data_IF_997787563322
#
_entry.id   IF_997787563322
#
_cell.length_a   1.000
_cell.length_b   1.000
_cell.length_c   1.000
_cell.angle_alpha   90.00
_cell.angle_beta   90.00
_cell.angle_gamma   90.00
#
_symmetry.space_group_name_H-M   'P 1'
#
loop_
_entity.id
_entity.type
_entity.pdbx_description
1 polymer ?
#
# COMPACT_ATOMS: atom_id res chain seq x y z
N UNK A 1 -8.77 27.27 -26.36
CA UNK A 1 -10.01 28.78 -26.68
C UNK A 1 -11.19 28.02 -26.12
N UNK A 2 -11.55 28.65 -25.12
CA UNK A 2 -13.38 28.62 -24.47
C UNK A 2 -14.34 28.99 -25.69
N UNK A 3 -14.03 29.80 -26.48
CA UNK A 3 -14.89 30.64 -26.89
C UNK A 3 -15.36 31.25 -25.87
N UNK A 4 -16.76 32.37 -26.44
CA UNK A 4 -17.49 33.01 -25.86
C UNK A 4 -18.55 32.16 -25.10
N UNK A 5 -18.80 32.11 -23.86
CA UNK A 5 -19.11 31.77 -23.17
C UNK A 5 -20.76 32.85 -22.70
N UNK A 6 -21.70 31.87 -22.25
CA UNK A 6 -23.33 33.19 -21.74
C UNK A 6 -24.29 33.11 -23.38
N UNK A 7 -25.33 34.37 -22.99
CA UNK A 7 -24.89 35.71 -21.91
C UNK A 7 -25.10 35.05 -20.07
N UNK A 8 -24.89 35.93 -19.74
CA UNK A 8 -25.06 36.20 -18.46
C UNK A 8 -25.45 37.12 -17.91
N UNK A 9 -26.21 37.53 -16.69
CA UNK A 9 -26.74 38.82 -15.87
C UNK A 9 -25.35 39.45 -15.31
N UNK A 10 -25.45 40.51 -14.94
CA UNK A 10 -24.38 41.19 -14.54
C UNK A 10 -24.25 41.04 -13.13
N UNK A 11 -23.16 40.42 -12.53
CA UNK A 11 -22.26 40.05 -11.83
C UNK A 11 -22.74 38.55 -11.19
N UNK A 12 -23.35 37.94 -12.50
CA UNK A 12 -23.24 36.31 -12.59
C UNK A 12 -21.85 35.45 -12.99
N UNK A 13 -21.57 34.49 -11.98
CA UNK A 13 -20.42 33.67 -12.09
C UNK A 13 -20.94 32.98 -13.23
N UNK A 14 -19.61 32.98 -14.59
CA UNK A 14 -19.73 32.51 -15.84
C UNK A 14 -18.15 31.05 -15.41
N UNK A 15 -18.46 30.02 -15.94
CA UNK A 15 -17.70 28.55 -16.02
C UNK A 15 -17.67 28.20 -17.68
N UNK A 16 -16.34 27.68 -17.87
CA UNK A 16 -15.59 26.96 -18.61
C UNK A 16 -14.75 26.11 -18.42
N UNK A 17 -15.13 25.21 -19.21
CA UNK A 17 -13.76 23.90 -19.01
C UNK A 17 -13.43 23.73 -20.09
N UNK A 18 -12.10 22.66 -19.94
CA UNK A 18 -10.57 22.81 -20.55
C UNK A 18 -10.35 21.00 -20.62
N UNK A 19 -10.26 20.52 -21.36
CA UNK A 19 -9.41 19.27 -21.07
C UNK A 19 -7.77 19.60 -22.66
N UNK A 20 -6.78 19.15 -22.08
CA UNK A 20 -5.77 19.06 -22.14
C UNK A 20 -5.37 18.09 -22.42
N UNK A 21 -4.72 17.80 -23.94
CA UNK A 21 -4.28 16.18 -24.21
C UNK A 21 -2.33 16.32 -24.41
N UNK A 22 -2.03 17.02 -23.66
CA UNK A 22 -0.53 17.49 -24.51
C UNK A 22 -0.26 17.59 -23.03
N UNK A 23 1.58 17.68 -22.73
CA UNK A 23 1.94 18.10 -21.72
C UNK A 23 2.56 19.68 -21.84
N UNK A 24 2.37 20.26 -20.75
CA UNK A 24 3.26 21.82 -21.00
C UNK A 24 2.69 22.96 -19.95
N UNK A 25 2.98 23.72 -19.95
CA UNK A 25 2.39 24.89 -19.00
C UNK A 25 1.86 25.98 -19.82
N UNK A 26 0.13 26.33 -19.29
CA UNK A 26 -0.48 26.88 -20.48
C UNK A 26 -0.91 28.33 -19.32
N UNK A 27 -0.87 29.72 -20.15
CA UNK A 27 -1.55 30.73 -19.38
C UNK A 27 -3.28 31.20 -19.85
N UNK A 28 -3.54 30.81 -18.74
CA UNK A 28 -4.96 30.85 -19.01
C UNK A 28 -5.51 32.35 -18.31
N UNK A 29 -6.56 32.71 -19.06
CA UNK A 29 -7.04 34.33 -18.78
C UNK A 29 -8.13 34.40 -19.26
N UNK A 30 -8.60 35.74 -19.04
CA UNK A 30 -10.36 35.69 -19.60
C UNK A 30 -10.61 37.31 -19.87
N UNK A 31 -11.50 37.35 -20.89
CA UNK A 31 -12.06 38.46 -21.20
C UNK A 31 -13.83 38.73 -21.35
N UNK A 32 -13.93 39.49 -21.20
CA UNK A 32 -15.38 39.58 -21.17
C UNK A 32 -16.15 40.35 -22.63
N UNK A 33 -17.28 40.57 -23.35
CA UNK A 33 -17.86 40.97 -24.24
C UNK A 33 -19.32 41.44 -24.13
N UNK A 34 -19.49 42.70 -23.98
CA UNK A 34 -21.33 43.01 -24.05
C UNK A 34 -22.03 42.11 -25.26
N UNK A 35 -23.62 43.18 -24.93
CA UNK A 35 -24.12 42.65 -25.98
C UNK A 35 -24.01 43.66 -27.36
N UNK A 36 -23.83 44.38 -27.29
CA UNK A 36 -23.16 45.54 -28.53
C UNK A 36 -21.78 45.26 -28.88
N UNK A 37 -21.09 44.22 -28.57
CA UNK A 37 -20.08 44.57 -29.39
C UNK A 37 -18.23 44.37 -28.43
N UNK A 38 -18.91 45.20 -27.42
CA UNK A 38 -17.76 46.40 -26.75
C UNK A 38 -17.18 44.81 -26.35
N UNK A 39 -15.71 44.78 -25.80
CA UNK A 39 -14.43 43.73 -25.12
C UNK A 39 -13.76 44.81 -23.85
N UNK A 40 -13.52 43.86 -23.08
CA UNK A 40 -11.94 44.46 -22.19
C UNK A 40 -11.12 43.80 -22.34
N UNK A 41 -9.58 44.58 -21.96
CA UNK A 41 -9.16 43.55 -21.91
C UNK A 41 -8.86 42.34 -21.19
N UNK A 42 -7.81 41.62 -21.40
CA UNK A 42 -7.60 40.09 -21.08
C UNK A 42 -7.11 40.51 -19.57
N UNK A 43 -7.98 39.43 -18.30
CA UNK A 43 -7.38 39.37 -17.20
C UNK A 43 -5.73 39.15 -16.84
N UNK A 44 -5.43 38.92 -16.06
CA UNK A 44 -3.65 38.30 -15.56
C UNK A 44 -4.13 37.06 -16.01
N UNK A 45 -3.07 36.32 -16.05
CA UNK A 45 -2.77 35.15 -16.59
C UNK A 45 -2.61 33.88 -15.25
N UNK A 46 -2.94 33.43 -15.34
CA UNK A 46 -2.81 31.89 -14.64
C UNK A 46 -2.15 30.97 -14.99
N UNK A 47 -1.40 30.36 -14.75
CA UNK A 47 -0.35 29.68 -15.51
C UNK A 47 -1.03 28.27 -14.87
N UNK A 48 -1.22 27.06 -15.42
CA UNK A 48 -1.20 25.96 -15.07
C UNK A 48 -0.47 24.94 -16.27
N UNK A 49 0.51 23.96 -14.82
CA UNK A 49 1.18 23.43 -15.62
C UNK A 49 0.64 21.22 -16.08
N UNK A 50 0.64 20.45 -17.30
CA UNK A 50 0.07 19.86 -17.23
C UNK A 50 1.27 18.77 -17.53
N UNK A 51 0.97 17.74 -16.70
CA UNK A 51 2.65 17.00 -16.67
C UNK A 51 1.97 15.53 -16.97
N UNK A 52 3.10 14.72 -17.48
CA UNK A 52 2.80 12.97 -17.52
C UNK A 52 3.40 12.90 -15.91
N UNK A 53 2.43 11.85 -15.07
CA UNK A 53 1.80 11.45 -14.09
C UNK A 53 3.03 10.10 -14.15
N UNK A 54 3.90 10.24 -12.96
CA UNK A 54 5.35 9.30 -12.51
C UNK A 54 4.45 8.81 -11.83
N UNK A 55 5.18 7.29 -11.69
CA UNK A 55 4.74 6.23 -10.95
C UNK A 55 5.70 7.08 -9.24
N UNK A 56 4.86 6.51 -8.67
CA UNK A 56 5.77 5.84 -7.14
C UNK A 56 7.38 5.74 -7.56
N UNK A 57 8.30 6.13 -5.91
CA UNK A 57 9.54 5.18 -6.16
C UNK A 57 8.99 3.79 -5.54
N UNK A 58 10.06 2.87 -5.92
CA UNK A 58 9.88 1.36 -5.60
C UNK A 58 10.01 1.60 -3.49
N UNK A 59 9.23 1.08 -3.19
CA UNK A 59 8.61 1.23 -1.71
C UNK A 59 9.97 0.35 -1.01
N UNK A 60 10.09 0.84 0.14
CA UNK A 60 11.07 0.38 0.83
C UNK A 60 9.97 -0.61 1.88
N UNK A 61 9.71 -2.26 2.43
CA UNK A 61 8.98 -2.71 3.34
C UNK A 61 10.30 -3.22 4.09
N UNK A 62 9.79 -2.82 5.78
CA UNK A 62 10.79 -3.31 6.56
C UNK A 62 9.75 -4.31 7.71
N UNK A 63 10.67 -5.18 8.49
CA UNK A 63 9.94 -5.87 9.32
C UNK A 63 11.19 -6.61 10.37
N UNK A 64 10.54 -7.41 11.26
CA UNK A 64 11.12 -9.01 11.44
C UNK A 64 11.42 -9.48 10.41
N UNK A 65 12.99 -10.38 10.37
CA UNK A 65 13.50 -11.29 8.83
C UNK A 65 12.87 -12.54 9.42
N UNK A 66 13.25 -12.66 10.59
CA UNK A 66 12.74 -14.20 11.40
C UNK A 66 11.47 -14.25 12.49
N UNK A 67 11.09 -14.86 12.97
CA UNK A 67 10.37 -15.01 13.92
C UNK A 67 9.93 -16.95 14.66
N UNK A 68 8.62 -16.87 14.34
CA UNK A 68 7.82 -18.23 15.09
C UNK A 68 6.46 -18.35 14.49
N UNK A 69 6.57 -19.74 13.70
CA UNK A 69 5.09 -19.93 13.11
C UNK A 69 3.59 -19.70 14.11
N UNK A 70 2.90 -19.18 13.72
CA UNK A 70 1.45 -18.63 14.64
C UNK A 70 1.40 -17.83 15.12
N UNK A 71 2.85 -16.78 15.04
CA UNK A 71 2.85 -15.51 15.74
C UNK A 71 2.34 -14.28 14.05
N UNK A 72 1.59 -13.52 15.04
CA UNK A 72 1.21 -11.81 14.23
C UNK A 72 2.74 -10.83 14.41
N UNK A 73 2.88 -10.88 13.01
CA UNK A 73 4.02 -9.82 13.32
C UNK A 73 3.72 -8.48 12.32
N UNK A 74 4.31 -7.42 12.52
CA UNK A 74 4.22 -6.24 12.43
C UNK A 74 5.80 -5.37 11.42
N UNK A 75 5.08 -5.38 10.20
CA UNK A 75 5.70 -4.49 9.19
C UNK A 75 5.08 -3.33 8.88
N UNK A 76 6.07 -2.36 8.05
CA UNK A 76 6.06 -1.24 7.92
C UNK A 76 6.27 -0.61 6.37
N UNK A 77 6.05 -0.40 5.30
CA UNK A 77 5.88 -0.30 4.23
C UNK A 77 5.87 1.34 3.74
N UNK A 78 7.19 1.94 2.85
CA UNK A 78 7.27 3.40 2.71
C UNK A 78 7.74 3.56 1.34
N UNK A 79 7.07 4.96 0.71
CA UNK A 79 7.52 5.72 -0.72
C UNK A 79 7.50 6.69 -0.31
N UNK A 80 7.98 7.56 -1.53
CA UNK A 80 7.68 8.86 -1.85
C UNK A 80 7.42 9.05 -3.45
N UNK A 81 6.28 9.65 -3.81
CA UNK A 81 5.68 9.88 -5.20
C UNK A 81 6.58 11.02 -5.85
N UNK A 82 7.04 11.35 -7.05
CA UNK A 82 8.12 12.73 -7.62
C UNK A 82 6.77 13.51 -7.77
N UNK A 83 5.89 13.30 -8.17
CA UNK A 83 4.57 14.77 -8.40
C UNK A 83 4.14 14.72 -6.78
N UNK A 84 4.04 14.12 -5.68
CA UNK A 84 3.98 14.66 -4.52
C UNK A 84 2.63 14.00 -4.09
N UNK A 85 1.71 12.84 -5.39
CA UNK A 85 0.75 12.44 -4.81
C UNK A 85 0.55 11.14 -3.97
N UNK A 86 -0.39 11.25 -3.41
CA UNK A 86 -0.79 10.07 -2.17
C UNK A 86 -0.74 8.93 -3.00
N UNK A 87 -0.18 8.02 -1.81
CA UNK A 87 -0.30 6.37 -2.26
C UNK A 87 -0.25 5.11 -2.21
N UNK A 88 -0.64 4.22 -2.87
CA UNK A 88 -1.22 3.14 -2.00
C UNK A 88 -0.48 1.76 -1.69
N UNK A 89 -0.59 1.12 -1.07
CA UNK A 89 0.75 -0.12 -0.78
C UNK A 89 -0.31 -1.52 -1.43
N UNK A 90 0.69 -2.45 -1.72
CA UNK A 90 0.42 -4.14 -1.67
C UNK A 90 1.15 -5.15 -1.27
N UNK A 91 0.86 -5.87 -0.69
CA UNK A 91 2.13 -6.95 0.09
C UNK A 91 1.63 -8.32 -0.31
N UNK A 92 2.82 -9.05 -1.12
CA UNK A 92 2.92 -10.17 -1.16
C UNK A 92 3.15 -11.01 0.27
N UNK A 93 2.87 -11.92 0.83
CA UNK A 93 3.76 -12.72 2.21
C UNK A 93 4.32 -13.46 1.55
N UNK A 94 4.06 -13.99 0.56
CA UNK A 94 5.11 -15.53 0.22
C UNK A 94 4.69 -16.53 -0.09
N UNK A 95 3.42 -16.62 1.32
CA UNK A 95 2.95 -18.09 1.14
C UNK A 95 1.64 -18.42 0.58
N UNK A 96 1.31 -17.38 -0.52
CA UNK A 96 -0.25 -16.90 -1.21
C UNK A 96 -1.16 -16.06 -0.91
N UNK A 97 -1.20 -15.26 0.46
CA UNK A 97 -1.82 -14.57 0.70
C UNK A 97 -1.17 -12.84 0.66
N UNK A 98 -2.19 -12.02 0.46
CA UNK A 98 -1.84 -10.76 0.30
C UNK A 98 -2.43 -9.71 1.04
N UNK A 99 -1.97 -8.73 1.30
CA UNK A 99 -2.35 -7.07 1.62
C UNK A 99 -2.61 -6.45 0.26
N UNK A 100 -4.04 -6.66 0.22
CA UNK A 100 -4.42 -5.98 -0.65
C UNK A 100 -4.23 -4.03 -0.75
N UNK A 101 -4.71 -3.56 -1.71
CA UNK A 101 -4.40 -2.11 -2.09
C UNK A 101 -4.83 -1.40 -0.65
N UNK A 102 -3.96 -0.92 0.27
CA UNK A 102 -3.92 -0.07 1.63
C UNK A 102 -3.61 1.44 1.32
N UNK A 103 -4.15 2.19 2.04
CA UNK A 103 -3.59 3.49 1.35
C UNK A 103 -5.52 4.46 0.90
N UNK A 104 -5.40 5.85 0.83
CA UNK A 104 -4.23 6.11 0.39
C UNK A 104 -3.29 7.32 1.01
N UNK A 105 -1.99 6.99 1.53
CA UNK A 105 -1.37 7.98 2.29
C UNK A 105 -0.72 8.87 1.62
N UNK A 106 0.03 10.01 2.38
CA UNK A 106 0.33 11.35 1.61
C UNK A 106 2.23 10.52 1.37
N UNK A 107 2.33 10.76 0.28
CA UNK A 107 4.29 11.13 -0.30
C UNK A 107 5.07 11.03 0.87
N UNK A 108 5.90 9.80 1.27
CA UNK A 108 6.54 10.11 2.17
C UNK A 108 6.57 9.19 3.98
N UNK A 109 4.89 9.16 3.41
CA UNK A 109 4.22 8.64 4.76
C UNK A 109 4.42 6.98 5.11
N UNK A 110 4.50 6.20 6.32
CA UNK A 110 4.82 5.24 6.59
C UNK A 110 3.14 4.73 6.71
N UNK A 111 3.59 2.81 6.16
CA UNK A 111 2.13 2.64 6.27
C UNK A 111 2.74 1.28 7.14
N UNK A 112 1.48 0.77 7.88
CA UNK A 112 1.83 0.10 8.72
C UNK A 112 1.06 -1.36 8.57
N UNK A 113 1.12 -3.25 8.29
CA UNK A 113 0.69 -3.89 7.43
C UNK A 113 0.89 -5.19 8.96
N UNK A 114 -0.01 -5.89 9.19
CA UNK A 114 0.58 -7.33 9.83
C UNK A 114 0.15 -8.27 9.32
N UNK A 115 0.90 -9.05 9.59
CA UNK A 115 1.28 -10.69 8.96
C UNK A 115 1.38 -12.04 9.70
N UNK A 116 1.11 -13.02 9.62
CA UNK A 116 1.04 -14.42 10.07
C UNK A 116 1.68 -15.29 9.36
N UNK A 117 2.57 -16.01 9.30
CA UNK A 117 2.84 -17.49 8.94
C UNK A 117 2.60 -18.57 9.43
N UNK A 118 1.33 -19.41 9.03
CA UNK A 118 1.10 -20.73 9.81
C UNK A 118 1.93 -21.60 10.04
N UNK A 119 2.64 -21.57 8.99
CA UNK A 119 3.80 -22.87 8.78
C UNK A 119 5.57 -22.18 9.04
N UNK A 120 6.06 -23.62 9.15
CA UNK A 120 7.57 -22.82 9.30
C UNK A 120 8.16 -23.19 7.70
N UNK A 121 9.26 -22.04 7.18
CA UNK A 121 9.28 -21.95 5.72
C UNK A 121 10.37 -20.71 5.71
N UNK A 122 10.56 -20.61 4.66
CA UNK A 122 11.50 -19.46 4.33
C UNK A 122 10.62 -18.71 2.87
N UNK A 123 9.88 -17.45 3.45
CA UNK A 123 9.04 -16.59 2.17
C UNK A 123 10.32 -15.36 1.83
N UNK A 124 9.73 -15.35 1.04
CA UNK A 124 9.81 -13.77 -0.06
C UNK A 124 8.80 -13.00 0.16
N UNK A 125 8.95 -11.80 0.86
CA UNK A 125 8.16 -11.00 1.04
C UNK A 125 8.09 -10.02 0.40
N UNK A 126 7.14 -9.49 -0.31
CA UNK A 126 7.50 -8.55 -1.75
C UNK A 126 6.35 -7.37 -1.59
N UNK A 127 6.73 -5.83 -1.62
CA UNK A 127 5.89 -4.74 -1.63
C UNK A 127 5.86 -4.04 -2.97
N UNK A 128 4.53 -3.65 -3.36
CA UNK A 128 4.43 -2.78 -4.50
C UNK A 128 4.12 -1.45 -4.29
N UNK A 129 3.84 -0.39 -4.75
CA UNK A 129 2.97 0.85 -4.70
C UNK A 129 2.57 1.41 -5.96
N UNK A 130 1.34 2.49 -5.41
CA UNK A 130 1.06 2.97 -7.07
C UNK A 130 0.36 4.54 -6.25
N UNK A 131 0.39 5.30 -7.54
CA UNK A 131 -0.27 6.73 -7.01
C UNK A 131 -1.72 6.36 -7.12
N UNK A 132 -2.34 7.93 -7.06
CA UNK A 132 -4.24 8.57 -6.62
C UNK A 132 -4.62 7.99 -8.71
N UNK A 133 -4.06 8.36 -9.31
CA UNK A 133 -3.98 7.87 -10.72
C UNK A 133 -3.97 6.54 -11.31
N UNK A 134 -2.94 5.81 -10.27
CA UNK A 134 -2.88 4.24 -10.42
C UNK A 134 -1.87 3.73 -11.46
N UNK A 135 -1.01 4.56 -11.46
CA UNK A 135 0.09 4.34 -12.24
C UNK A 135 1.67 3.10 -10.94
N UNK A 136 1.59 2.80 -11.42
CA UNK A 136 2.23 1.14 -10.50
C UNK A 136 4.08 1.50 -10.89
N UNK A 137 4.57 1.25 -10.06
CA UNK A 137 6.12 0.84 -9.50
C UNK A 137 6.28 -0.60 -9.25
N UNK A 138 7.29 -1.07 -9.34
CA UNK A 138 7.90 -2.85 -9.21
C UNK A 138 8.11 -2.99 -7.48
N UNK A 139 8.14 -4.20 -7.31
CA UNK A 139 8.42 -5.01 -6.19
C UNK A 139 9.86 -4.40 -5.79
N UNK A 140 9.86 -4.41 -4.48
CA UNK A 140 10.64 -4.73 -3.38
C UNK A 140 10.49 -6.17 -2.82
N UNK A 141 11.71 -6.46 -1.71
CA UNK A 141 11.22 -7.52 -1.35
C UNK A 141 12.21 -7.74 -0.18
N UNK A 142 11.82 -8.57 0.79
CA UNK A 142 12.13 -8.76 1.82
C UNK A 142 12.37 -10.51 2.58
N UNK A 143 13.56 -10.99 2.56
CA UNK A 143 13.28 -12.36 3.03
C UNK A 143 13.08 -12.53 4.57
N UNK A 144 12.04 -13.63 4.56
CA UNK A 144 11.85 -14.03 5.91
C UNK A 144 11.86 -15.12 6.20
N UNK A 145 12.04 -15.95 7.82
CA UNK A 145 12.33 -17.16 7.80
C UNK A 145 11.64 -17.33 9.18
N UNK A 146 10.51 -18.40 9.11
CA UNK A 146 10.10 -19.07 10.22
C UNK A 146 10.41 -20.34 10.40
N UNK A 147 11.52 -20.72 11.40
CA UNK A 147 12.22 -22.19 11.28
C UNK A 147 11.29 -22.81 12.81
N UNK A 148 11.79 -24.08 12.20
CA UNK A 148 11.25 -25.21 13.60
C UNK A 148 11.30 -24.52 15.12
N UNK A 149 10.26 -24.47 15.37
CA UNK A 149 10.52 -24.23 17.30
C UNK A 149 11.15 -25.74 17.73
N UNK A 150 12.74 -25.28 18.14
CA UNK A 150 13.03 -26.75 18.84
C UNK A 150 12.56 -26.62 20.45
N UNK A 151 11.97 -25.87 20.77
CA UNK A 151 11.21 -26.34 22.19
C UNK A 151 9.92 -26.74 21.86
N UNK A 152 8.90 -26.35 20.80
CA UNK A 152 7.83 -27.52 20.62
C UNK A 152 8.18 -28.51 19.97
N UNK A 153 8.82 -28.95 19.27
CA UNK A 153 9.40 -30.47 18.93
C UNK A 153 9.92 -31.14 19.87
N UNK A 154 11.01 -30.36 21.07
CA UNK A 154 11.03 -31.29 22.41
C UNK A 154 10.19 -31.59 23.15
N UNK A 155 9.00 -30.34 23.49
CA UNK A 155 8.29 -30.77 24.31
C UNK A 155 7.20 -31.76 23.58
N UNK A 156 6.72 -31.76 22.35
CA UNK A 156 6.02 -32.92 21.84
C UNK A 156 6.84 -34.40 21.72
N UNK A 157 8.25 -34.66 21.20
CA UNK A 157 9.23 -35.98 21.86
C UNK A 157 8.87 -36.23 23.29
N UNK A 158 8.46 -35.62 24.56
CA UNK A 158 8.69 -35.55 25.61
C UNK A 158 7.26 -35.94 26.03
N UNK A 159 6.25 -35.67 25.34
CA UNK A 159 5.24 -35.97 25.51
C UNK A 159 4.68 -37.11 24.90
N UNK A 160 5.08 -37.68 23.80
CA UNK A 160 4.74 -38.87 22.95
C UNK A 160 5.69 -39.93 24.12
N UNK A 161 6.76 -39.77 24.28
CA UNK A 161 7.92 -40.19 25.35
C UNK A 161 6.88 -40.95 26.54
N UNK A 162 6.63 -39.74 26.87
CA UNK A 162 5.36 -40.08 28.25
C UNK A 162 4.45 -40.59 28.04
N UNK A 163 3.61 -40.77 26.89
CA UNK A 163 2.94 -41.15 26.87
C UNK A 163 3.26 -42.87 26.43
N UNK A 164 4.19 -43.42 25.29
CA UNK A 164 4.30 -44.82 25.40
C UNK A 164 5.02 -45.19 27.20
N UNK A 165 5.74 -44.63 27.76
CA UNK A 165 5.59 -45.00 28.82
C UNK A 165 4.76 -45.16 29.71
N UNK A 166 3.49 -44.41 30.08
CA UNK A 166 1.94 -44.61 30.43
C UNK A 166 1.46 -45.81 29.73
N UNK A 167 1.80 -46.23 28.35
CA UNK A 167 1.28 -47.64 27.75
C UNK A 167 1.90 -48.71 28.28
N UNK A 168 3.32 -48.52 28.85
CA UNK A 168 4.02 -50.05 28.44
C UNK A 168 3.51 -50.05 29.97
N UNK A 169 3.91 -49.33 30.96
CA UNK A 169 3.29 -49.25 32.23
C UNK A 169 2.03 -50.13 32.56
N UNK A 170 0.69 -49.34 31.76
CA UNK A 170 -0.38 -50.31 31.76
C UNK A 170 -0.66 -51.07 31.03
N UNK A 171 0.26 -51.78 29.62
CA UNK A 171 0.28 -53.37 29.24
C UNK A 171 1.00 -54.00 30.39
N UNK A 172 1.89 -53.38 31.58
CA UNK A 172 2.43 -54.61 32.72
C UNK A 172 1.94 -54.40 34.04
N UNK A 173 0.10 -53.53 33.83
CA UNK A 173 -0.54 -53.81 35.04
C UNK A 173 0.17 -52.77 36.25
N UNK A 174 1.06 -52.52 35.95
CA UNK A 174 1.62 -51.34 36.86
C UNK A 174 0.65 -50.06 36.34
N UNK A 175 -0.07 -49.85 37.77
CA UNK A 175 -0.73 -48.47 37.74
C UNK A 175 0.08 -47.55 38.32
N UNK A 176 0.36 -46.40 38.54
CA UNK A 176 1.09 -45.05 39.27
C UNK A 176 0.37 -44.56 40.41
N UNK A 177 0.08 -45.32 41.24
CA UNK A 177 -1.14 -44.59 42.70
C UNK A 177 -0.75 -43.28 42.36
N UNK A 178 -1.56 -42.44 42.34
CA UNK A 178 -2.18 -41.29 42.69
C UNK A 178 -1.58 -40.65 44.59
N UNK A 179 -0.84 -40.50 44.92
CA UNK A 179 -0.88 -39.97 46.30
C UNK A 179 -1.74 -38.73 46.24
#
# INVERSE_FOLDING_TARGET
NSGWIGPYDSGQEGSAQKSWSATGTYAIRAKAKDINGAQSSWSTSIMMTIMTDRPPATPTITGPAEGEPGNLYLYTVTTTDPDGDMVFYYVDWGDGQTSEWVGPYNSGATASVTHEWAEEGAYTVQAKAKDTYGVERGWATLDVTMPVSVQKHQATQLQTFLQHITQLLENLGLRLSKE
#
